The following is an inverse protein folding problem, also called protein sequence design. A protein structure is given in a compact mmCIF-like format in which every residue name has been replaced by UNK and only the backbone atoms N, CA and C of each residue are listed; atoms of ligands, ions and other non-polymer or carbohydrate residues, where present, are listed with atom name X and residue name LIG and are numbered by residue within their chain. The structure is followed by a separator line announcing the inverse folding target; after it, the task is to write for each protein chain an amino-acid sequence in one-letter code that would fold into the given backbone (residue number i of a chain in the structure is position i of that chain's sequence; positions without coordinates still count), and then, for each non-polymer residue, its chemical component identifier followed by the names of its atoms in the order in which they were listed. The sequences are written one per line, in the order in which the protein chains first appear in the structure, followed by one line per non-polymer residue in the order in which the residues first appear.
data_IF_335138325674
#
_entry.id   IF_335138325674
#
_cell.length_a   1.000
_cell.length_b   1.000
_cell.length_c   1.000
_cell.angle_alpha   90.00
_cell.angle_beta   90.00
_cell.angle_gamma   90.00
#
_symmetry.space_group_name_H-M   'P 1'
#
loop_
_entity.id
_entity.type
_entity.pdbx_description
1 polymer ?
#
# COMPACT_ATOMS: atom_id res chain seq x y z
N UNK A 1 22.17 -9.57 8.72
CA UNK A 1 21.02 -10.98 9.30
C UNK A 1 19.62 -10.74 8.49
N UNK A 2 19.08 -11.99 7.89
CA UNK A 2 18.56 -11.85 6.96
C UNK A 2 16.62 -11.24 8.05
N UNK A 3 15.86 -10.38 7.79
CA UNK A 3 14.93 -10.12 7.81
C UNK A 3 14.54 -11.20 7.61
N UNK A 4 13.18 -11.98 8.62
CA UNK A 4 12.47 -12.97 7.91
C UNK A 4 11.69 -12.89 7.28
N UNK A 5 12.22 -12.79 6.16
CA UNK A 5 11.19 -12.35 4.67
C UNK A 5 10.36 -13.84 4.43
N UNK A 6 10.46 -15.13 5.04
CA UNK A 6 10.46 -16.10 4.56
C UNK A 6 8.39 -15.87 4.94
N UNK A 7 8.02 -15.53 5.68
CA UNK A 7 6.74 -15.90 5.30
C UNK A 7 6.27 -14.05 4.80
N UNK A 8 5.68 -14.03 3.91
CA UNK A 8 4.78 -12.97 3.19
C UNK A 8 3.85 -12.73 3.89
N UNK A 9 3.13 -11.49 4.18
CA UNK A 9 2.10 -10.55 4.74
C UNK A 9 0.81 -10.59 4.00
N UNK A 10 -0.15 -10.95 4.36
CA UNK A 10 -1.28 -10.98 2.84
C UNK A 10 -2.64 -9.69 3.90
N UNK A 11 -2.83 -8.88 2.57
CA UNK A 11 -3.30 -7.74 2.88
C UNK A 11 -4.73 -7.65 2.08
N UNK A 12 -6.05 -7.22 2.36
CA UNK A 12 -6.68 -6.55 1.04
C UNK A 12 -7.14 -5.38 1.70
N UNK A 13 -7.71 -4.39 0.48
CA UNK A 13 -8.00 -3.09 1.00
C UNK A 13 -8.90 -2.54 -0.04
N UNK A 14 -9.94 -1.71 0.77
CA UNK A 14 -10.70 -1.14 -0.13
C UNK A 14 -10.78 0.05 -0.06
N UNK A 15 -10.85 0.79 -1.44
CA UNK A 15 -11.02 2.01 -1.72
C UNK A 15 -12.10 2.67 -2.40
N UNK A 16 -12.48 4.22 -2.01
CA UNK A 16 -13.55 4.49 -2.63
C UNK A 16 -13.40 6.12 -3.42
N UNK A 17 -13.46 6.03 -4.76
CA UNK A 17 -13.40 7.40 -5.13
C UNK A 17 -14.27 8.69 -4.62
N UNK A 18 -13.58 10.06 -4.22
CA UNK A 18 -14.40 10.88 -3.68
C UNK A 18 -13.79 12.06 -4.45
N UNK A 19 -15.18 12.40 -5.10
CA UNK A 19 -14.39 13.90 -6.37
C UNK A 19 -13.44 13.28 -7.41
N UNK A 20 -13.08 13.99 -8.33
CA UNK A 20 -12.52 13.76 -9.84
C UNK A 20 -11.09 13.14 -9.41
N UNK A 21 -10.34 13.72 -8.16
CA UNK A 21 -8.87 13.28 -8.39
C UNK A 21 -8.32 12.62 -6.91
N UNK A 22 -9.07 12.14 -6.25
CA UNK A 22 -9.19 11.61 -4.41
C UNK A 22 -10.06 10.39 -4.59
N UNK A 23 -9.30 9.27 -3.91
CA UNK A 23 -9.70 8.05 -3.58
C UNK A 23 -9.75 8.23 -2.02
N UNK A 24 -10.13 7.25 -0.84
CA UNK A 24 -10.28 7.07 0.16
C UNK A 24 -10.46 5.63 0.65
N UNK A 25 -9.69 4.71 1.44
CA UNK A 25 -9.57 3.37 1.38
C UNK A 25 -9.07 3.41 2.88
N UNK A 26 -9.93 2.00 2.86
CA UNK A 26 -9.52 0.70 4.44
C UNK A 26 -8.73 0.07 3.99
N UNK A 27 -8.07 -0.40 5.00
CA UNK A 27 -6.83 -1.73 4.79
C UNK A 27 -7.09 -2.87 6.13
N UNK A 28 -7.22 -3.99 5.71
CA UNK A 28 -6.95 -5.19 6.62
C UNK A 28 -6.39 -6.40 6.11
N UNK A 29 -5.80 -7.12 7.04
CA UNK A 29 -5.13 -8.31 6.47
C UNK A 29 -4.66 -9.20 8.01
N UNK A 30 -4.65 -10.33 7.35
CA UNK A 30 -3.61 -11.38 7.83
C UNK A 30 -3.00 -11.23 8.21
N UNK A 31 -2.53 -11.31 9.74
CA UNK A 31 -0.81 -11.17 9.95
C UNK A 31 -0.66 -9.59 9.66
N UNK A 32 -1.69 -8.33 9.41
CA UNK A 32 -1.27 -6.98 8.36
C UNK A 32 -1.54 -6.40 9.60
N UNK A 33 -1.54 -5.16 9.89
CA UNK A 33 -2.29 -3.99 10.37
C UNK A 33 -3.64 -3.33 10.09
N UNK A 34 -4.38 -2.80 10.69
CA UNK A 34 -5.50 -2.30 9.86
C UNK A 34 -5.29 -0.91 9.58
N UNK A 35 -5.65 -0.24 8.49
CA UNK A 35 -5.37 1.10 8.54
C UNK A 35 -6.39 2.18 7.34
N UNK A 36 -6.20 2.95 7.08
CA UNK A 36 -6.87 4.26 6.57
C UNK A 36 -5.50 5.13 5.29
N UNK A 37 -6.16 4.88 4.13
CA UNK A 37 -5.38 5.64 2.85
C UNK A 37 -6.11 6.48 2.45
N UNK A 38 -5.36 7.64 2.04
CA UNK A 38 -5.73 8.86 1.36
C UNK A 38 -5.01 8.76 -0.11
N UNK A 39 -5.50 8.51 -1.48
CA UNK A 39 -4.86 8.77 -2.17
C UNK A 39 -5.26 10.03 -3.65
N UNK A 40 -4.28 10.92 -4.04
CA UNK A 40 -4.50 11.73 -4.61
C UNK A 40 -4.07 11.44 -6.02
N UNK A 41 -4.86 11.91 -6.72
CA UNK A 41 -3.87 11.71 -8.55
C UNK A 41 -3.73 13.16 -9.00
N UNK A 42 -2.59 13.40 -8.79
CA UNK A 42 -2.05 15.14 -9.86
C UNK A 42 -2.98 15.02 -10.87
N UNK A 43 -1.99 14.11 -11.62
CA UNK A 43 -1.79 13.68 -13.29
C UNK A 43 -2.36 12.16 -13.44
N UNK A 44 -3.52 12.54 -14.43
CA UNK A 44 -4.55 11.46 -15.28
C UNK A 44 -4.38 11.74 -16.91
N UNK A 45 -3.66 10.37 -17.09
CA UNK A 45 -3.18 10.76 -18.39
C UNK A 45 -3.71 9.13 -19.10
N UNK A 46 -3.60 9.48 -20.36
CA UNK A 46 -3.96 8.19 -21.58
C UNK A 46 -2.82 7.21 -21.25
N UNK A 47 -1.81 7.27 -21.03
CA UNK A 47 -0.40 6.47 -21.26
C UNK A 47 0.19 6.12 -19.49
N UNK A 48 -0.06 7.75 -19.00
CA UNK A 48 0.65 7.70 -17.44
C UNK A 48 0.26 8.33 -16.62
N UNK A 49 0.41 7.79 -15.25
CA UNK A 49 -0.48 8.49 -14.33
C UNK A 49 0.25 8.85 -12.78
N UNK A 50 0.30 9.69 -12.46
CA UNK A 50 0.92 9.76 -11.29
C UNK A 50 -0.25 10.11 -9.86
N UNK A 51 -0.09 9.50 -9.10
CA UNK A 51 -0.35 9.59 -7.92
C UNK A 51 0.48 9.66 -6.47
N UNK A 52 -0.31 10.62 -5.71
CA UNK A 52 0.64 10.08 -4.08
C UNK A 52 -0.52 9.71 -2.74
N UNK A 53 0.13 9.05 -2.36
CA UNK A 53 -0.52 7.61 -1.59
C UNK A 53 -0.40 7.92 -0.19
N UNK A 54 -0.94 8.47 0.89
CA UNK A 54 -0.85 7.96 2.03
C UNK A 54 -1.30 7.38 2.95
N UNK A 55 -0.49 6.51 3.75
CA UNK A 55 -1.68 5.25 4.30
C UNK A 55 -0.99 5.25 6.00
N UNK A 56 -1.89 5.84 6.80
CA UNK A 56 -1.31 5.39 7.97
C UNK A 56 -2.40 3.78 8.89
N UNK A 57 -1.43 3.62 9.07
CA UNK A 57 -2.09 2.23 9.78
C UNK A 57 -1.76 1.86 11.24
N UNK A 58 -2.22 0.81 11.80
CA UNK A 58 -2.09 0.59 13.34
C UNK A 58 -1.79 -0.82 13.86
N UNK A 59 -0.79 -1.55 13.67
CA UNK A 59 -0.62 -2.70 14.48
C UNK A 59 -0.42 -2.71 15.59
N UNK A 60 -1.47 -4.28 16.75
CA UNK A 60 -1.08 -4.41 17.77
C UNK A 60 -0.13 -5.60 17.24
N UNK A 61 1.49 -5.45 17.77
CA UNK A 61 1.85 -6.36 17.51
C UNK A 61 3.07 -6.92 18.51
N UNK A 62 3.08 -8.16 19.02
CA UNK A 62 4.17 -8.63 19.86
C UNK A 62 5.10 -8.59 19.33
N UNK A 63 6.04 -7.65 19.45
CA UNK A 63 7.16 -6.88 18.76
C UNK A 63 8.40 -7.89 19.62
N UNK A 64 9.31 -9.22 18.50
CA UNK A 64 9.95 -9.72 18.91
C UNK A 64 11.74 -8.70 19.28
N UNK A 65 12.21 -8.58 20.28
CA UNK A 65 13.54 -7.98 20.43
C UNK A 65 14.49 -8.11 19.88
N UNK A 66 15.34 -7.19 19.29
CA UNK A 66 16.95 -7.15 18.76
C UNK A 66 17.67 -6.82 19.85
N UNK A 67 17.99 -7.73 20.68
CA UNK A 67 18.96 -7.14 21.08
C UNK A 67 20.28 -8.44 21.77
N UNK A 68 21.49 -8.73 20.84
CA UNK A 68 22.47 -9.64 20.61
C UNK A 68 22.96 -10.53 22.08
N UNK A 69 21.93 -10.85 22.83
CA UNK A 69 22.09 -12.05 23.70
C UNK A 69 21.20 -12.78 24.77
N UNK A 70 19.75 -12.13 24.57
CA UNK A 70 18.52 -12.46 24.98
C UNK A 70 17.59 -12.77 24.58
N UNK A 71 16.42 -13.41 24.07
CA UNK A 71 15.40 -13.95 23.71
C UNK A 71 14.33 -13.38 24.65
N UNK A 72 14.55 -11.99 25.09
CA UNK A 72 13.26 -11.74 25.80
C UNK A 72 12.03 -11.65 25.28
N UNK A 73 11.02 -12.35 24.80
CA UNK A 73 9.80 -11.90 24.32
C UNK A 73 8.57 -11.46 25.86
N UNK A 74 9.06 -10.51 25.63
CA UNK A 74 7.63 -9.26 26.70
C UNK A 74 7.69 -8.42 26.48
N UNK A 75 7.12 -8.03 25.37
CA UNK A 75 6.68 -6.69 25.15
C UNK A 75 5.16 -6.51 24.58
N UNK A 76 4.07 -6.53 24.57
CA UNK A 76 3.12 -5.86 23.98
C UNK A 76 3.22 -4.23 23.48
N UNK A 77 3.05 -4.02 22.42
CA UNK A 77 3.63 -2.92 21.66
C UNK A 77 2.26 -2.31 20.62
N UNK A 78 1.54 -0.72 20.92
CA UNK A 78 1.38 -0.87 19.21
C UNK A 78 2.43 0.25 18.61
N UNK A 79 2.28 -0.55 17.40
CA UNK A 79 3.09 -0.16 16.23
C UNK A 79 2.25 0.50 15.55
N UNK A 80 2.41 1.92 15.30
CA UNK A 80 2.17 3.01 14.18
C UNK A 80 2.93 2.79 12.96
N UNK A 81 2.14 2.75 11.45
CA UNK A 81 2.98 3.06 10.78
C UNK A 81 2.29 3.57 9.60
N UNK A 82 3.10 4.49 9.05
CA UNK A 82 2.62 5.59 8.02
C UNK A 82 3.54 5.23 6.84
N UNK A 83 2.96 4.85 5.61
CA UNK A 83 3.58 4.94 4.32
C UNK A 83 3.56 6.02 3.48
N UNK A 84 4.35 6.85 3.03
CA UNK A 84 4.11 7.57 1.96
C UNK A 84 4.44 7.35 0.43
N UNK A 85 4.17 6.29 -0.01
CA UNK A 85 4.31 5.89 -1.66
C UNK A 85 4.12 7.16 -2.88
N UNK A 86 4.95 7.08 -3.72
CA UNK A 86 4.77 7.69 -4.92
C UNK A 86 4.17 6.34 -6.06
N UNK A 87 2.90 6.86 -6.08
CA UNK A 87 2.40 5.40 -7.32
C UNK A 87 2.49 6.20 -8.64
N UNK A 88 3.37 4.95 -9.74
CA UNK A 88 3.34 5.64 -10.74
C UNK A 88 2.54 4.51 -11.72
N UNK A 89 2.02 4.90 -12.92
CA UNK A 89 1.36 4.40 -13.60
C UNK A 89 1.37 4.24 -14.88
N UNK A 90 1.15 2.80 -15.19
CA UNK A 90 1.43 2.86 -17.21
C UNK A 90 0.83 2.35 -17.61
N UNK A 91 -0.56 2.89 -18.37
CA UNK A 91 -2.02 2.69 -18.98
C UNK A 91 -1.67 1.94 -20.39
N UNK A 92 -2.49 0.72 -20.31
CA UNK A 92 -2.25 -0.28 -21.51
C UNK A 92 -3.66 -0.93 -21.55
N UNK A 93 -4.86 0.15 -22.26
CA UNK A 93 -6.46 -0.42 -22.23
C UNK A 93 -7.04 -0.55 -20.71
N UNK A 94 -7.59 -1.61 -20.73
CA UNK A 94 -8.26 -1.93 -19.12
C UNK A 94 -7.03 -2.13 -18.38
N UNK A 95 -6.09 -2.54 -18.37
CA UNK A 95 -4.45 -2.75 -17.36
C UNK A 95 -3.66 -1.99 -17.39
N UNK A 96 -3.38 -1.55 -16.12
CA UNK A 96 -2.48 -0.39 -15.69
C UNK A 96 -1.07 -1.24 -15.11
N UNK A 97 0.03 -1.24 -15.42
CA UNK A 97 1.12 -1.38 -14.66
C UNK A 97 1.47 -0.23 -13.82
N UNK A 98 1.65 -0.74 -12.17
CA UNK A 98 1.77 0.64 -10.82
C UNK A 98 3.08 -0.22 -10.10
N UNK A 99 4.06 1.04 -10.57
CA UNK A 99 5.48 1.26 -9.33
C UNK A 99 4.75 1.79 -8.15
N UNK A 100 5.30 1.76 -7.49
CA UNK A 100 4.99 2.13 -5.72
C UNK A 100 6.15 2.60 -4.76
N UNK A 101 7.43 3.32 -5.51
CA UNK A 101 8.33 3.52 -4.39
C UNK A 101 7.83 4.63 -3.45
N UNK A 102 8.65 4.40 -2.08
CA UNK A 102 8.40 5.72 -1.43
C UNK A 102 9.30 5.06 0.08
N UNK A 103 8.88 5.78 0.89
CA UNK A 103 9.02 5.06 2.36
C UNK A 103 8.16 4.77 3.48
N UNK A 104 8.48 4.76 4.47
CA UNK A 104 7.66 4.44 5.41
C UNK A 104 8.06 4.67 7.21
N UNK A 105 7.26 5.28 7.91
CA UNK A 105 8.18 5.41 9.86
C UNK A 105 6.72 4.92 10.22
N UNK A 106 7.63 4.10 11.19
CA UNK A 106 6.60 3.37 12.42
C UNK A 106 7.31 4.10 13.92
N UNK A 107 6.06 4.08 14.46
CA UNK A 107 6.11 5.00 16.00
C UNK A 107 6.15 3.94 16.69
N UNK A 108 6.71 3.45 17.82
CA UNK A 108 6.62 2.62 18.98
C UNK A 108 6.63 3.03 19.79
N UNK A 109 6.69 2.52 21.05
CA UNK A 109 7.36 3.21 22.39
C UNK A 109 8.94 3.05 22.98
N UNK A 110 9.69 2.55 21.68
CA UNK A 110 11.48 2.27 21.35
C UNK A 110 11.58 3.89 20.93
N UNK A 111 10.68 4.43 19.77
CA UNK A 111 11.45 5.16 19.12
C UNK A 111 10.57 5.40 17.51
N UNK A 112 11.31 5.97 16.84
CA UNK A 112 11.14 5.88 15.22
C UNK A 112 11.62 5.46 14.66
N UNK A 113 10.91 4.48 13.98
CA UNK A 113 11.67 3.59 12.69
C UNK A 113 11.63 4.12 11.23
N UNK A 114 12.49 4.74 10.48
CA UNK A 114 12.54 5.05 8.37
C UNK A 114 13.01 3.42 8.30
N UNK A 115 11.74 3.77 7.08
CA UNK A 115 12.32 2.46 6.18
C UNK A 115 12.12 2.42 5.14
N UNK A 116 12.46 1.82 3.66
CA UNK A 116 12.18 2.51 2.75
C UNK A 116 11.06 1.54 1.80
N UNK A 117 10.40 1.72 0.63
CA UNK A 117 9.53 0.78 0.44
C UNK A 117 9.32 0.53 -1.30
N UNK A 118 9.37 -0.23 -1.59
CA UNK A 118 9.30 -0.57 -3.29
C UNK A 118 7.98 -1.71 -3.12
N UNK A 119 6.99 -0.73 -4.86
CA UNK A 119 6.20 -2.48 -4.70
C UNK A 119 5.97 -2.31 -6.30
N UNK A 120 5.30 -3.24 -6.42
CA UNK A 120 4.80 -3.23 -8.18
C UNK A 120 3.34 -4.52 -7.80
N UNK A 121 2.53 -3.34 -8.60
CA UNK A 121 1.17 -4.20 -9.11
C UNK A 121 0.58 -4.01 -10.59
N UNK A 122 -0.49 -4.57 -10.65
CA UNK A 122 -1.23 -4.51 -11.80
C UNK A 122 -2.69 -4.10 -11.55
N UNK A 123 -3.49 -2.76 -11.86
CA UNK A 123 -4.46 -2.59 -11.76
C UNK A 123 -5.23 -3.03 -12.56
N UNK A 124 -6.67 -3.89 -12.68
CA UNK A 124 -7.23 -4.39 -13.90
C UNK A 124 -8.36 -4.09 -13.50
N UNK A 125 -9.06 -3.13 -14.61
CA UNK A 125 -10.49 -2.90 -14.55
C UNK A 125 -11.47 -3.92 -15.07
N UNK A 126 -12.27 -3.95 -13.81
CA UNK A 126 -13.03 -5.47 -14.36
C UNK A 126 -14.57 -4.40 -15.20
N UNK A 127 -14.82 -3.26 -14.07
CA UNK A 127 -16.05 -2.70 -14.76
C UNK A 127 -16.11 -1.11 -15.02
N UNK A 128 -16.62 -0.16 -15.77
CA UNK A 128 -16.27 1.33 -15.48
C UNK A 128 -15.81 1.76 -14.23
N UNK A 129 -16.55 1.25 -12.92
CA UNK A 129 -16.38 1.63 -11.68
C UNK A 129 -15.77 0.74 -10.43
N UNK A 130 -15.05 -0.31 -11.30
CA UNK A 130 -14.93 -1.43 -10.36
C UNK A 130 -13.50 -1.77 -10.83
N UNK A 131 -12.35 -1.51 -10.35
CA UNK A 131 -10.94 -2.39 -10.50
C UNK A 131 -10.51 -2.84 -9.32
N UNK A 132 -9.58 -4.12 -9.48
CA UNK A 132 -8.85 -5.02 -8.84
C UNK A 132 -7.21 -4.64 -8.97
N UNK A 133 -6.13 -4.85 -7.60
CA UNK A 133 -5.18 -4.18 -7.71
C UNK A 133 -4.44 -5.58 -6.92
N UNK A 134 -4.06 -6.39 -8.03
CA UNK A 134 -2.84 -7.11 -6.65
C UNK A 134 -1.69 -6.21 -6.77
N UNK A 135 -0.96 -6.18 -5.45
CA UNK A 135 0.20 -5.54 -5.36
C UNK A 135 1.45 -6.58 -4.64
N UNK A 136 2.74 -6.32 -4.76
CA UNK A 136 3.72 -7.33 -3.96
C UNK A 136 4.33 -5.92 -3.56
N UNK A 137 4.61 -5.69 -2.39
CA UNK A 137 5.12 -4.75 -1.89
C UNK A 137 6.33 -4.85 -0.90
N UNK A 138 7.53 -4.82 -0.88
CA UNK A 138 9.05 -5.01 -0.19
C UNK A 138 9.03 -3.48 0.49
N UNK A 139 9.48 -4.44 1.89
CA UNK A 139 9.69 -2.76 2.76
C UNK A 139 11.37 -3.34 3.54
N UNK A 140 12.38 -2.16 3.50
CA UNK A 140 13.05 -2.46 4.30
C UNK A 140 13.86 -1.51 5.15
N UNK A 141 13.97 -1.46 6.98
CA UNK A 141 14.35 -0.71 7.24
C UNK A 141 15.88 0.19 7.21
N UNK A 142 16.02 1.20 7.57
CA UNK A 142 17.10 1.90 7.24
C UNK A 142 17.79 2.38 8.47
N UNK A 143 16.92 2.64 9.11
CA UNK A 143 17.54 3.43 10.66
C UNK A 143 16.33 3.20 11.53
N UNK A 144 16.36 2.57 12.83
CA UNK A 144 15.61 2.25 13.90
C UNK A 144 15.60 1.28 14.42
N UNK A 145 15.00 1.15 15.53
CA UNK A 145 14.73 0.42 16.86
C UNK A 145 14.18 -0.92 16.56
N UNK A 146 13.43 -0.82 15.52
CA UNK A 146 12.31 -1.67 15.39
C UNK A 146 12.17 -2.74 13.98
N UNK A 147 12.73 -3.89 13.58
CA UNK A 147 12.18 -4.62 12.36
C UNK A 147 11.46 -4.31 11.29
N UNK A 148 11.36 -3.60 10.08
CA UNK A 148 10.63 -3.36 9.52
C UNK A 148 10.58 -4.31 7.86
N UNK A 149 11.63 -5.24 7.94
CA UNK A 149 11.58 -5.86 6.59
C UNK A 149 10.79 -6.45 6.41
N UNK A 150 9.98 -6.90 5.70
CA UNK A 150 9.09 -7.66 5.16
C UNK A 150 7.96 -7.54 3.64
N UNK A 151 7.80 -8.41 3.25
CA UNK A 151 7.23 -8.90 1.92
C UNK A 151 5.44 -8.65 2.12
N UNK A 152 4.87 -8.14 1.53
CA UNK A 152 3.58 -8.18 1.64
C UNK A 152 3.04 -8.42 0.17
N UNK A 153 1.91 -8.96 -0.34
CA UNK A 153 1.46 -9.63 -0.88
C UNK A 153 -0.42 -8.83 -0.90
N UNK A 154 -0.48 -7.88 -1.58
CA UNK A 154 -2.14 -7.20 -1.41
C UNK A 154 -2.67 -7.32 -2.48
N UNK A 155 -4.36 -6.95 -2.37
CA UNK A 155 -5.42 -7.03 -3.19
C UNK A 155 -6.03 -5.38 -2.60
N UNK A 156 -6.13 -4.85 -3.39
CA UNK A 156 -6.94 -3.63 -3.74
C UNK A 156 -8.48 -3.37 -3.79
N UNK A 157 -9.37 -3.34 -3.86
CA UNK A 157 -10.60 -2.42 -4.40
C UNK A 157 -11.12 -1.78 -4.71
N UNK A 158 -11.10 -1.22 -5.84
CA UNK A 158 -11.24 -0.01 -5.96
C UNK A 158 -12.87 0.41 -6.88
N UNK A 159 -13.41 1.19 -6.42
CA UNK A 159 -15.12 1.04 -6.51
C UNK A 159 -15.04 3.14 -6.74
N UNK A 160 -15.77 3.55 -7.38
CA UNK A 160 -16.31 4.69 -8.38
C UNK A 160 -14.63 5.34 -8.32
N UNK A 161 -14.18 4.92 -9.18
CA UNK A 161 -13.00 5.79 -9.48
C UNK A 161 -13.37 6.46 -10.34
N UNK A 162 -13.01 7.79 -10.32
CA UNK A 162 -13.41 8.70 -10.68
C UNK A 162 -12.94 8.83 -12.43
N UNK A 163 -14.01 9.36 -13.02
CA UNK A 163 -13.93 9.48 -14.73
C UNK A 163 -12.38 9.17 -15.47
N UNK A 164 -11.69 8.12 -15.57
CA UNK A 164 -10.58 8.25 -16.10
C UNK A 164 -9.84 6.18 -16.42
N UNK A 165 -9.38 6.23 -17.74
CA UNK A 165 -8.62 4.79 -17.58
C UNK A 165 -9.84 3.84 -19.16
N UNK A 166 -9.61 4.06 -19.96
CA UNK A 166 -10.20 3.87 -21.32
C UNK A 166 -11.09 4.32 -22.11
N UNK A 167 -11.14 4.15 -23.50
CA UNK A 167 -11.49 5.27 -24.10
C UNK A 167 -12.71 4.70 -24.09
N UNK A 168 -13.60 6.00 -23.38
CA UNK A 168 -14.97 6.25 -23.73
C UNK A 168 -15.71 4.90 -24.76
N UNK A 169 -15.92 4.08 -24.17
CA UNK A 169 -17.03 2.66 -25.07
C UNK A 169 -18.36 3.86 -25.33
N UNK A 170 -17.77 4.90 -26.43
CA UNK A 170 -18.99 5.40 -26.91
C UNK A 170 -19.84 4.15 -27.58
N UNK A 171 -20.66 3.88 -26.69
CA UNK A 171 -21.84 3.14 -27.34
C UNK A 171 -22.94 3.83 -27.93
N UNK A 172 -22.67 4.56 -29.28
CA UNK A 172 -23.80 4.34 -29.63
C UNK A 172 -24.69 4.11 -29.72
N UNK A 173 -25.13 3.44 -29.34
CA UNK A 173 -26.64 2.88 -29.34
C UNK A 173 -27.81 4.27 -29.73
N UNK A 174 -27.75 3.85 -31.90
CA UNK A 174 -28.56 4.35 -32.03
C UNK A 174 -30.10 3.50 -31.77
#
# INVERSE_FOLDING_TARGET
MDADASIPRFSASWRTGVGERFEIGMQAGILSPVGFDVKWNPVRGRTFDLAFMTRGSLSVSLGQRHEGTSEELNSTGVLGVVHLPVLLGLNAGPVTFVGSPGGAIAFDRRGTTAAVRAGLGIQIRLRRRFAVQPEVTWMSDVKGPTDLGFVTIGLAFQIRQAPGYGPSIETERK
#
